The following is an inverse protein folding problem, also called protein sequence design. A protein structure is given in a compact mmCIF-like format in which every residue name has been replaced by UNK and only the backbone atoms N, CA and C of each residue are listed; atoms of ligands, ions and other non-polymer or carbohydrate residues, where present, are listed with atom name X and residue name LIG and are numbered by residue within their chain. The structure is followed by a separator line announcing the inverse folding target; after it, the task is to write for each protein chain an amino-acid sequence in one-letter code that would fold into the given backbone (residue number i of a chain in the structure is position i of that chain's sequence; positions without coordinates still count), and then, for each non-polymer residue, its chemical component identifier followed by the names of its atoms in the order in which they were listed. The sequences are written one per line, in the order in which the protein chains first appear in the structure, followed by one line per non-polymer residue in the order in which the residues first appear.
data_IF_198140300177
#
_entry.id   IF_198140300177
#
_cell.length_a   1.000
_cell.length_b   1.000
_cell.length_c   1.000
_cell.angle_alpha   90.00
_cell.angle_beta   90.00
_cell.angle_gamma   90.00
#
_symmetry.space_group_name_H-M   'P 1'
#
loop_
_entity.id
_entity.type
_entity.pdbx_description
1 polymer ?
#
# COMPACT_ATOMS: atom_id res chain seq x y z
N UNK A 1 45.42 -17.59 -14.57
CA UNK A 1 44.61 -17.64 -12.76
C UNK A 1 43.72 -16.71 -12.90
N UNK A 2 42.68 -16.89 -13.09
CA UNK A 2 41.75 -15.68 -13.70
C UNK A 2 40.89 -15.96 -12.05
N UNK A 3 41.10 -15.03 -11.34
CA UNK A 3 40.27 -14.34 -10.52
C UNK A 3 38.67 -14.24 -10.92
N UNK A 4 37.69 -14.31 -10.51
CA UNK A 4 36.00 -13.88 -10.51
C UNK A 4 36.08 -12.78 -9.95
N UNK A 5 35.66 -11.82 -9.66
CA UNK A 5 35.69 -10.88 -9.08
C UNK A 5 34.21 -11.16 -8.44
N UNK A 6 34.32 -10.85 -7.23
CA UNK A 6 33.24 -11.28 -6.14
C UNK A 6 31.72 -10.99 -6.37
N UNK A 7 31.22 -11.57 -6.43
CA UNK A 7 29.50 -11.16 -5.79
C UNK A 7 29.05 -11.05 -4.89
N UNK A 8 28.97 -9.33 -4.80
CA UNK A 8 28.26 -8.73 -3.75
C UNK A 8 27.26 -8.02 -3.86
N UNK A 9 26.16 -8.77 -4.82
CA UNK A 9 24.98 -7.73 -5.42
C UNK A 9 23.66 -8.33 -5.12
N UNK A 10 23.56 -9.45 -4.32
CA UNK A 10 22.13 -9.90 -4.41
C UNK A 10 21.00 -8.92 -3.33
N UNK A 11 21.70 -8.32 -2.45
CA UNK A 11 21.05 -7.57 -1.57
C UNK A 11 20.18 -6.41 -2.02
N UNK A 12 21.20 -5.27 -2.65
CA UNK A 12 20.72 -3.93 -2.91
C UNK A 12 19.64 -4.46 -4.22
N UNK A 13 20.25 -5.33 -5.02
CA UNK A 13 18.63 -5.67 -5.93
C UNK A 13 17.08 -5.36 -5.36
N UNK A 14 17.19 -6.61 -3.93
CA UNK A 14 16.04 -6.75 -3.78
C UNK A 14 15.15 -5.37 -2.98
N UNK A 15 15.97 -4.57 -2.38
CA UNK A 15 15.55 -3.29 -1.70
C UNK A 15 15.08 -2.35 -3.04
N UNK A 16 15.57 -2.41 -3.93
CA UNK A 16 15.30 -1.53 -4.83
C UNK A 16 14.06 -1.86 -5.72
N UNK A 17 13.94 -3.56 -5.71
CA UNK A 17 12.75 -4.33 -6.73
C UNK A 17 11.57 -4.11 -5.30
N UNK A 18 11.57 -4.11 -4.13
CA UNK A 18 11.09 -3.60 -3.47
C UNK A 18 10.52 -2.36 -3.62
N UNK A 19 11.17 -1.37 -3.78
CA UNK A 19 10.48 0.19 -3.40
C UNK A 19 9.90 0.42 -5.10
N UNK A 20 10.27 -0.24 -5.64
CA UNK A 20 9.43 -0.52 -7.45
C UNK A 20 8.05 -1.10 -7.20
N UNK A 21 7.94 -2.20 -6.79
CA UNK A 21 6.43 -3.08 -6.43
C UNK A 21 5.69 -1.80 -5.70
N UNK A 22 6.45 -1.39 -4.71
CA UNK A 22 5.76 -0.23 -3.75
C UNK A 22 5.15 0.97 -4.53
N UNK A 23 6.00 1.64 -5.22
CA UNK A 23 5.57 2.56 -6.31
C UNK A 23 4.62 2.21 -7.20
N UNK A 24 4.69 1.07 -8.02
CA UNK A 24 3.61 0.27 -8.58
C UNK A 24 2.09 0.34 -8.14
N UNK A 25 2.11 0.03 -6.80
CA UNK A 25 0.69 -0.38 -5.92
C UNK A 25 0.36 0.78 -5.51
N UNK A 26 1.17 2.12 -5.20
CA UNK A 26 0.12 3.44 -5.57
C UNK A 26 -0.26 3.97 -6.80
N UNK A 27 0.37 3.64 -7.44
CA UNK A 27 0.11 4.40 -8.96
C UNK A 27 -1.21 3.32 -9.18
N UNK A 28 -1.76 2.41 -9.05
CA UNK A 28 -2.71 1.09 -9.05
C UNK A 28 -3.52 1.93 -8.13
N UNK A 29 -3.63 2.08 -6.93
CA UNK A 29 -4.60 2.79 -5.62
C UNK A 29 -5.16 4.17 -6.26
N UNK A 30 -4.34 5.25 -6.45
CA UNK A 30 -4.37 6.25 -7.26
C UNK A 30 -5.12 6.17 -8.24
N UNK A 31 -4.68 5.65 -9.43
CA UNK A 31 -5.92 5.06 -10.74
C UNK A 31 -7.25 5.10 -10.39
N UNK A 32 -7.47 4.03 -9.36
CA UNK A 32 -8.41 3.66 -8.71
C UNK A 32 -9.41 4.51 -7.98
N UNK A 33 -8.43 5.54 -7.03
CA UNK A 33 -9.48 7.22 -6.60
C UNK A 33 -9.70 7.84 -7.45
N UNK A 34 -8.96 7.78 -9.06
CA UNK A 34 -9.35 8.92 -9.67
C UNK A 34 -10.54 8.33 -10.45
N UNK A 35 -10.63 7.20 -10.71
CA UNK A 35 -11.89 6.60 -11.42
C UNK A 35 -13.09 6.81 -10.64
N UNK A 36 -12.89 6.78 -8.85
CA UNK A 36 -14.16 7.35 -8.09
C UNK A 36 -14.57 8.23 -7.63
N UNK A 37 -13.09 9.51 -7.21
CA UNK A 37 -13.64 10.70 -6.67
C UNK A 37 -12.73 11.47 -7.94
N UNK A 38 -13.65 13.03 -7.54
CA UNK A 38 -13.71 14.20 -8.09
C UNK A 38 -13.23 14.89 -7.13
N UNK A 39 -11.65 14.64 -6.27
CA UNK A 39 -10.61 14.98 -5.52
C UNK A 39 -9.55 15.69 -6.08
N UNK A 40 -9.13 16.62 -5.07
CA UNK A 40 -7.96 17.63 -5.66
C UNK A 40 -6.39 16.36 -5.83
N UNK A 41 -5.80 16.35 -7.22
CA UNK A 41 -4.35 15.25 -7.20
C UNK A 41 -4.01 15.59 -6.20
N UNK A 42 -3.43 16.21 -4.89
CA UNK A 42 -2.87 16.63 -4.10
C UNK A 42 -3.26 15.49 -3.18
N UNK A 43 -4.59 15.54 -2.66
CA UNK A 43 -5.14 14.28 -1.19
C UNK A 43 -5.51 13.00 -2.38
N UNK A 44 -5.73 13.22 -3.67
CA UNK A 44 -5.66 11.92 -4.01
C UNK A 44 -4.19 11.34 -3.75
N UNK A 45 -3.06 11.79 -3.70
CA UNK A 45 -1.71 11.17 -3.66
C UNK A 45 -1.26 10.86 -2.26
N UNK A 46 -1.98 11.89 -1.52
CA UNK A 46 -1.76 11.52 0.19
C UNK A 46 -2.59 10.13 0.45
N UNK A 47 -3.94 10.05 0.52
CA UNK A 47 -4.52 8.88 0.37
C UNK A 47 -4.22 7.29 -0.16
N UNK A 48 -3.47 7.85 -1.57
CA UNK A 48 -3.13 6.38 -2.16
C UNK A 48 -1.39 6.26 -1.29
N UNK A 49 -0.91 7.21 -0.88
CA UNK A 49 0.23 6.65 0.35
C UNK A 49 -0.43 5.69 1.45
N UNK A 50 -1.25 6.40 2.24
CA UNK A 50 -1.87 5.87 3.41
C UNK A 50 -2.45 4.44 3.23
N UNK A 51 -2.95 4.79 1.98
CA UNK A 51 -3.54 3.42 1.70
C UNK A 51 -2.96 2.17 1.57
N UNK A 52 -1.59 2.62 0.38
CA UNK A 52 -0.46 1.75 0.47
C UNK A 52 -0.20 1.15 1.88
N UNK A 53 0.29 2.13 2.88
CA UNK A 53 0.88 1.42 3.68
C UNK A 53 0.19 0.98 5.12
N UNK A 54 -1.22 0.83 4.75
CA UNK A 54 -2.30 -0.04 6.01
C UNK A 54 -1.81 -1.73 4.78
N UNK A 55 -2.10 -1.51 3.08
CA UNK A 55 -2.00 -2.67 2.82
C UNK A 55 -1.19 -4.00 3.26
N UNK A 56 0.46 -2.35 3.19
CA UNK A 56 1.59 -3.54 3.23
C UNK A 56 1.47 -4.07 4.78
N UNK A 57 1.08 -3.49 5.95
CA UNK A 57 0.78 -3.93 7.36
C UNK A 57 -0.16 -5.49 7.26
N UNK A 58 -1.25 -4.82 6.67
CA UNK A 58 -2.07 -5.90 6.53
C UNK A 58 -2.03 -7.33 5.84
N UNK A 59 -0.96 -6.72 4.93
CA UNK A 59 -1.40 -8.37 3.72
C UNK A 59 0.54 -7.55 3.30
N UNK A 60 1.41 -8.51 4.76
CA UNK A 60 2.97 -8.27 4.09
C UNK A 60 3.54 -9.17 3.07
N UNK A 61 2.54 -10.08 2.42
CA UNK A 61 3.29 -10.96 1.55
C UNK A 61 2.48 -10.26 0.23
N UNK A 62 1.92 -9.54 0.22
CA UNK A 62 0.86 -9.14 -0.86
C UNK A 62 1.78 -8.40 -2.08
N UNK A 63 3.00 -8.26 -2.14
CA UNK A 63 3.70 -7.75 -2.96
C UNK A 63 3.44 -7.07 -4.52
N UNK A 64 3.81 -6.19 -5.11
CA UNK A 64 3.47 -5.71 -6.39
C UNK A 64 2.25 -5.49 -7.16
N UNK A 65 2.38 -6.09 -8.36
CA UNK A 65 0.53 -5.51 -8.65
C UNK A 65 -0.63 -6.51 -8.35
N UNK A 66 -1.39 -6.23 -8.48
CA UNK A 66 -2.78 -6.87 -8.11
C UNK A 66 -4.14 -6.74 -9.37
N UNK A 67 -4.75 -7.85 -9.68
CA UNK A 67 -5.85 -7.03 -10.03
C UNK A 67 -6.71 -6.12 -9.60
N UNK A 68 -7.35 -5.14 -10.36
CA UNK A 68 -8.52 -3.72 -9.69
C UNK A 68 -9.34 -4.51 -8.87
N UNK A 69 -9.85 -5.56 -9.26
CA UNK A 69 -10.75 -6.61 -8.24
C UNK A 69 -10.32 -7.11 -6.86
N UNK A 70 -8.95 -7.79 -6.94
CA UNK A 70 -8.13 -8.16 -5.91
C UNK A 70 -7.89 -6.49 -5.02
N UNK A 71 -7.44 -5.97 -5.46
CA UNK A 71 -6.95 -4.73 -4.54
C UNK A 71 -8.37 -3.94 -4.14
N UNK A 72 -9.24 -4.02 -4.88
CA UNK A 72 -10.62 -2.82 -4.53
C UNK A 72 -11.10 -4.33 -2.76
N UNK A 73 -11.18 -5.66 -3.38
CA UNK A 73 -11.44 -6.20 -2.09
C UNK A 73 -10.74 -5.55 -0.79
N UNK A 74 -9.24 -5.99 -1.06
CA UNK A 74 -8.36 -5.56 -0.07
C UNK A 74 -8.52 -3.98 0.39
N UNK A 75 -9.19 -3.51 0.07
CA UNK A 75 -9.17 -2.10 0.41
C UNK A 75 -10.38 -2.09 1.31
N UNK A 76 -11.79 -2.75 0.75
CA UNK A 76 -12.28 -2.56 1.62
C UNK A 76 -12.88 -3.24 2.44
N UNK A 77 -11.63 -4.30 2.57
CA UNK A 77 -11.24 -4.94 3.94
C UNK A 77 -10.71 -4.16 5.09
N UNK A 78 -10.02 -3.18 4.72
CA UNK A 78 -8.80 -2.35 5.37
C UNK A 78 -10.28 -1.32 6.21
N UNK A 79 -11.01 -0.77 5.24
CA UNK A 79 -12.22 0.36 5.50
C UNK A 79 -13.38 -0.46 6.57
N UNK A 80 -13.56 -1.59 6.45
CA UNK A 80 -14.64 -2.16 7.28
C UNK A 80 -13.39 -2.37 8.57
N UNK A 81 -12.39 -2.37 8.52
CA UNK A 81 -11.74 -2.90 9.67
C UNK A 81 -11.46 -1.00 10.72
N UNK A 82 -11.65 -0.51 9.86
CA UNK A 82 -11.59 1.05 10.09
C UNK A 82 -12.45 1.31 10.90
N UNK A 83 -13.72 1.19 10.11
CA UNK A 83 -15.22 0.85 10.58
C UNK A 83 -15.67 0.60 11.90
N UNK A 84 -14.74 -0.49 12.20
CA UNK A 84 -15.31 -1.93 13.30
C UNK A 84 -14.91 -0.82 14.39
N UNK A 85 -13.48 -0.60 14.20
CA UNK A 85 -12.17 -0.01 15.17
C UNK A 85 -12.64 1.51 15.64
N UNK A 86 -13.45 2.40 14.83
CA UNK A 86 -14.62 3.27 15.25
C UNK A 86 -15.76 3.16 16.15
N UNK A 87 -16.45 2.14 15.65
CA UNK A 87 -17.22 2.12 16.75
C UNK A 87 -16.60 1.10 18.11
N UNK A 88 -15.44 0.59 18.20
CA UNK A 88 -15.53 0.55 19.22
C UNK A 88 -14.83 1.02 20.66
N UNK A 89 -14.38 2.62 19.83
CA UNK A 89 -14.02 4.03 20.67
C UNK A 89 -15.21 4.11 21.27
N UNK A 90 -15.66 4.04 22.87
CA UNK A 90 -16.31 4.76 23.06
C UNK A 90 -16.37 5.97 23.80
N UNK A 91 -16.99 6.90 23.46
CA UNK A 91 -16.44 8.53 23.83
C UNK A 91 -17.09 8.18 25.40
N UNK A 92 -16.03 8.17 25.98
CA UNK A 92 -15.67 8.23 28.05
C UNK A 92 -15.98 10.15 27.74
N UNK A 93 -17.49 10.01 27.56
CA UNK A 93 -17.57 11.39 27.86
C UNK A 93 -17.07 11.70 29.90
N UNK A 94 -16.29 11.87 30.30
CA UNK A 94 -15.74 12.72 31.41
C UNK A 94 -16.80 13.86 31.48
N UNK A 95 -18.02 13.36 33.03
CA UNK A 95 -18.74 14.26 33.67
C UNK A 95 -17.93 15.20 34.70
#
# INVERSE_FOLDING_TARGET
MCQAPHRLLPQLTSTTVFRLRRLQRRTQIKQLLEQTTQTERAQLNVLAIKLERLLFRQFPRDYGYLTNEALGLKLRHIVKDILTAKQQTPTMVAK
#
